data_IF_666397103607
#
_entry.id   IF_666397103607
#
_cell.length_a   1.000
_cell.length_b   1.000
_cell.length_c   1.000
_cell.angle_alpha   90.00
_cell.angle_beta   90.00
_cell.angle_gamma   90.00
#
_symmetry.space_group_name_H-M   'P 1'
#
loop_
_entity.id
_entity.type
_entity.pdbx_description
1 polymer ?
#
# COMPACT_ATOMS: atom_id res chain seq x y z
N UNK A 1 26.78 -50.04 49.40
CA UNK A 1 25.89 -48.70 48.87
C UNK A 1 26.48 -48.27 47.33
N UNK A 2 26.18 -48.44 46.67
CA UNK A 2 26.33 -47.74 45.32
C UNK A 2 25.57 -46.84 44.46
N UNK A 3 26.32 -45.95 44.68
CA UNK A 3 25.67 -44.32 44.60
C UNK A 3 26.33 -44.26 42.73
N UNK A 4 24.44 -44.13 42.03
CA UNK A 4 24.82 -43.95 40.80
C UNK A 4 24.90 -42.86 40.70
N UNK A 5 25.84 -41.90 39.78
CA UNK A 5 26.17 -41.06 39.77
C UNK A 5 25.35 -40.97 37.81
N UNK A 6 24.14 -40.06 37.62
CA UNK A 6 23.02 -39.77 36.57
C UNK A 6 24.00 -38.51 35.67
N UNK A 7 24.83 -39.06 35.09
CA UNK A 7 25.27 -37.47 34.26
C UNK A 7 24.14 -36.85 33.18
N UNK A 8 23.31 -35.86 33.74
CA UNK A 8 22.41 -35.51 32.67
C UNK A 8 23.21 -34.78 31.49
N UNK A 9 23.29 -35.45 30.52
CA UNK A 9 23.98 -34.78 29.25
C UNK A 9 23.41 -33.66 28.49
N UNK A 10 23.19 -32.18 28.92
CA UNK A 10 22.54 -31.24 28.58
C UNK A 10 22.77 -30.72 27.29
N UNK A 11 21.84 -31.76 26.31
CA UNK A 11 22.00 -31.45 24.65
C UNK A 11 21.61 -29.73 24.23
N UNK A 12 22.54 -29.69 24.06
CA UNK A 12 22.63 -28.27 23.28
C UNK A 12 22.70 -28.44 21.91
N UNK A 13 20.97 -28.27 21.28
CA UNK A 13 21.21 -28.01 20.35
C UNK A 13 21.28 -26.54 19.69
N UNK A 14 21.92 -26.82 18.75
CA UNK A 14 22.48 -25.07 18.01
C UNK A 14 21.81 -24.37 17.53
N UNK A 15 20.81 -23.62 17.86
CA UNK A 15 19.98 -22.54 17.23
C UNK A 15 20.59 -22.12 16.38
N UNK A 16 20.42 -22.52 15.23
CA UNK A 16 20.95 -22.08 13.69
C UNK A 16 20.15 -20.81 13.53
N UNK A 17 21.61 -20.01 13.65
CA UNK A 17 20.73 -18.27 13.77
C UNK A 17 21.58 -18.32 12.28
N UNK A 18 20.81 -17.48 11.02
CA UNK A 18 20.96 -17.10 10.18
C UNK A 18 22.33 -16.33 10.12
N UNK A 19 23.62 -16.62 9.26
CA UNK A 19 24.58 -16.17 8.90
C UNK A 19 24.70 -14.86 8.30
N UNK A 20 23.69 -14.66 7.79
CA UNK A 20 23.56 -13.02 7.40
C UNK A 20 22.77 -12.19 8.54
N UNK A 21 23.79 -11.17 9.15
CA UNK A 21 23.16 -10.52 10.56
C UNK A 21 22.71 -9.09 9.49
N UNK A 22 21.55 -8.72 9.61
CA UNK A 22 21.30 -7.51 9.22
C UNK A 22 21.18 -6.64 10.16
N UNK A 23 21.85 -4.84 10.13
CA UNK A 23 21.95 -3.95 11.23
C UNK A 23 20.72 -3.62 11.00
N UNK A 24 19.41 -3.66 10.63
CA UNK A 24 18.07 -3.57 10.73
C UNK A 24 16.86 -4.73 9.68
N UNK A 25 16.01 -5.59 10.51
CA UNK A 25 15.25 -5.88 9.96
C UNK A 25 14.16 -5.45 9.78
N UNK A 26 13.87 -4.72 10.22
CA UNK A 26 12.56 -3.50 10.71
C UNK A 26 12.90 -1.88 9.88
N UNK A 27 12.17 -1.51 9.19
CA UNK A 27 12.51 0.18 8.59
C UNK A 27 10.72 0.58 8.72
N UNK A 28 11.02 1.48 9.54
CA UNK A 28 9.64 2.27 9.68
C UNK A 28 10.11 3.62 8.68
N UNK A 29 9.34 4.08 7.69
CA UNK A 29 9.40 5.21 6.86
C UNK A 29 8.18 6.13 6.63
N UNK A 30 8.24 7.67 6.80
CA UNK A 30 6.76 8.25 6.57
C UNK A 30 7.54 8.78 4.96
N UNK A 31 6.13 9.06 4.31
CA UNK A 31 6.79 9.48 3.11
C UNK A 31 5.85 10.59 2.72
N UNK A 32 6.47 11.58 1.68
CA UNK A 32 5.25 12.31 1.23
C UNK A 32 4.57 11.92 0.65
N UNK A 33 2.81 12.46 0.51
CA UNK A 33 1.57 11.90 -0.09
C UNK A 33 1.77 11.99 -1.90
N UNK A 34 2.99 12.78 -2.42
CA UNK A 34 2.83 12.83 -3.88
C UNK A 34 4.35 11.96 -4.16
N UNK A 35 5.42 11.31 -3.30
CA UNK A 35 6.09 10.72 -3.46
C UNK A 35 5.43 9.34 -4.30
N UNK A 36 6.51 8.94 -5.61
CA UNK A 36 5.71 8.05 -6.69
C UNK A 36 6.64 6.62 -5.98
N UNK A 37 8.14 6.95 -5.87
CA UNK A 37 8.41 5.79 -5.60
C UNK A 37 9.80 5.62 -4.02
N UNK A 38 9.61 4.68 -3.29
CA UNK A 38 10.32 4.35 -1.68
C UNK A 38 11.62 3.40 -2.44
N UNK A 39 12.93 3.88 -2.43
CA UNK A 39 14.48 2.70 -2.23
C UNK A 39 14.56 2.56 -0.71
N UNK A 40 14.53 1.23 -0.19
CA UNK A 40 15.10 1.59 0.95
C UNK A 40 15.69 0.07 1.01
N UNK A 41 17.28 0.65 1.53
CA UNK A 41 18.71 -0.24 1.61
C UNK A 41 18.47 -1.13 3.00
N UNK A 42 18.71 -2.52 2.95
CA UNK A 42 19.26 -3.18 3.82
C UNK A 42 20.38 -4.05 4.03
N UNK A 43 21.34 -3.10 4.98
CA UNK A 43 23.01 -3.57 5.16
C UNK A 43 23.05 -4.42 5.91
N UNK A 44 23.63 -5.26 5.44
CA UNK A 44 23.50 -6.63 6.01
C UNK A 44 25.44 -7.40 6.00
N UNK A 45 26.01 -8.31 6.90
CA UNK A 45 27.16 -8.95 6.53
C UNK A 45 26.70 -10.00 7.39
N UNK A 46 28.16 -11.29 6.47
CA UNK A 46 28.05 -12.65 6.73
C UNK A 46 28.91 -13.10 7.92
N UNK A 47 28.42 -13.17 8.77
CA UNK A 47 28.65 -13.39 10.24
C UNK A 47 28.85 -14.93 10.72
N UNK A 48 28.78 -15.86 9.67
CA UNK A 48 29.03 -17.37 9.63
C UNK A 48 30.54 -17.48 9.68
N UNK A 49 30.66 -18.67 9.81
CA UNK A 49 32.15 -19.51 9.09
C UNK A 49 32.34 -19.57 8.05
N UNK A 50 31.75 -19.65 6.99
CA UNK A 50 31.02 -20.31 5.50
C UNK A 50 30.72 -19.10 4.42
N UNK A 51 30.67 -19.81 3.46
CA UNK A 51 30.26 -18.94 2.53
C UNK A 51 29.23 -18.86 2.14
N UNK A 52 27.92 -17.98 2.36
CA UNK A 52 26.41 -17.59 2.17
C UNK A 52 26.29 -17.31 0.51
N UNK A 53 25.43 -17.89 0.13
CA UNK A 53 24.55 -18.10 -1.10
C UNK A 53 23.52 -17.30 -0.95
N UNK A 54 22.99 -16.49 -1.34
CA UNK A 54 21.62 -15.91 -1.59
C UNK A 54 20.74 -16.46 -3.13
N UNK A 55 19.95 -17.64 -2.56
CA UNK A 55 19.43 -18.43 -3.65
C UNK A 55 17.87 -17.78 -4.07
N UNK A 56 17.24 -16.54 -3.27
CA UNK A 56 16.13 -16.69 -4.20
C UNK A 56 15.78 -15.59 -3.12
N UNK A 57 14.72 -14.38 -3.33
CA UNK A 57 13.90 -13.27 -2.69
C UNK A 57 12.92 -13.48 -3.00
N UNK A 58 11.59 -13.28 -2.35
CA UNK A 58 10.83 -12.88 -2.24
C UNK A 58 9.46 -11.87 -1.46
N UNK A 59 9.13 -11.00 -2.75
CA UNK A 59 7.85 -9.97 -1.88
C UNK A 59 6.61 -10.25 -1.52
N UNK A 60 6.00 -10.18 -0.81
CA UNK A 60 4.44 -9.77 -0.02
C UNK A 60 3.69 -9.19 -1.54
N UNK A 61 4.23 -8.23 -1.77
CA UNK A 61 3.73 -7.03 -2.41
C UNK A 61 4.15 -6.96 -3.73
N UNK A 62 3.44 -7.24 -5.14
CA UNK A 62 3.49 -6.57 -6.30
C UNK A 62 3.86 -5.08 -6.81
N UNK A 63 3.98 -4.46 -5.67
CA UNK A 63 4.35 -2.84 -5.73
C UNK A 63 6.07 -2.83 -5.01
N UNK A 64 6.72 -4.44 -4.88
CA UNK A 64 8.15 -4.15 -4.52
C UNK A 64 8.76 -4.58 -5.46
N UNK A 65 9.88 -4.17 -6.05
CA UNK A 65 10.92 -4.56 -6.67
C UNK A 65 12.55 -4.87 -5.83
N UNK A 66 12.96 -6.34 -5.41
CA UNK A 66 13.59 -6.52 -4.85
C UNK A 66 15.08 -6.96 -5.76
N UNK A 67 15.82 -6.19 -5.38
CA UNK A 67 17.68 -7.01 -5.66
C UNK A 67 18.78 -6.65 -4.66
N UNK A 68 19.60 -7.48 -5.19
CA UNK A 68 21.24 -7.20 -4.41
C UNK A 68 21.82 -6.49 -4.75
N UNK A 69 22.62 -5.40 -4.14
CA UNK A 69 23.02 -4.64 -5.03
C UNK A 69 24.49 -5.30 -5.71
N UNK A 70 24.78 -4.74 -6.68
CA UNK A 70 26.17 -5.27 -7.26
C UNK A 70 25.65 -6.33 -8.14
N UNK A 71 24.48 -6.93 -7.93
CA UNK A 71 24.21 -8.70 -8.03
C UNK A 71 24.56 -9.47 -7.54
N UNK A 72 25.37 -9.26 -6.50
CA UNK A 72 26.38 -10.44 -5.76
C UNK A 72 25.50 -11.15 -5.12
N UNK A 73 25.44 -12.72 -5.40
CA UNK A 73 24.87 -13.07 -4.86
C UNK A 73 25.31 -14.50 -3.64
N UNK A 74 26.73 -14.20 -3.66
CA UNK A 74 27.68 -15.00 -2.23
C UNK A 74 28.79 -13.96 -1.95
N UNK A 75 28.79 -14.18 -0.47
CA UNK A 75 29.48 -13.54 0.42
C UNK A 75 30.46 -14.72 1.49
N UNK A 76 31.50 -14.26 1.21
CA UNK A 76 32.50 -15.05 2.32
C UNK A 76 32.34 -14.78 3.96
N UNK A 77 33.48 -15.19 4.31
CA UNK A 77 32.59 -14.69 6.15
C UNK A 77 33.54 -13.49 6.22
N UNK A 78 32.81 -12.44 7.08
CA UNK A 78 32.54 -11.00 7.17
C UNK A 78 32.51 -10.57 5.98
N UNK A 79 32.18 -10.67 4.80
CA UNK A 79 32.03 -9.61 3.73
C UNK A 79 30.26 -9.25 3.82
N UNK A 80 30.13 -7.47 3.79
CA UNK A 80 29.28 -7.23 3.61
C UNK A 80 28.43 -7.02 2.57
N UNK A 81 26.73 -7.26 2.34
CA UNK A 81 25.84 -6.65 1.08
C UNK A 81 24.78 -5.82 1.60
N UNK A 82 24.23 -5.41 0.80
CA UNK A 82 22.94 -4.86 0.63
C UNK A 82 21.54 -5.24 0.09
N UNK A 83 20.50 -5.72 0.33
CA UNK A 83 19.43 -5.71 0.06
C UNK A 83 18.74 -4.57 -0.50
N UNK A 84 18.14 -4.33 -1.50
CA UNK A 84 17.61 -3.33 -2.05
C UNK A 84 15.87 -3.77 -2.36
N UNK A 85 15.33 -2.45 -1.94
CA UNK A 85 13.61 -2.59 -2.00
C UNK A 85 12.95 -1.48 -2.77
N UNK A 86 12.73 -1.23 -3.81
CA UNK A 86 12.44 -0.19 -4.38
C UNK A 86 10.87 -0.75 -4.77
N UNK A 87 9.65 0.41 -4.10
CA UNK A 87 8.08 0.52 -3.83
C UNK A 87 7.79 0.94 -4.76
N UNK A 88 6.34 1.30 -4.98
CA UNK A 88 5.36 1.63 -6.24
C UNK A 88 4.95 2.59 -5.39
N UNK A 89 4.71 3.48 -4.76
CA UNK A 89 4.02 3.57 -3.84
C UNK A 89 2.53 4.22 -4.14
N UNK A 90 2.22 4.27 -5.15
CA UNK A 90 0.75 4.14 -5.89
C UNK A 90 -0.15 3.01 -6.00
N UNK A 91 0.61 1.66 -5.32
CA UNK A 91 -0.30 1.01 -4.87
C UNK A 91 -0.28 0.32 -2.98
N UNK A 92 0.69 1.59 -2.48
CA UNK A 92 0.44 1.35 -1.24
C UNK A 92 -0.53 1.70 -0.12
N UNK A 93 -1.63 1.79 0.22
CA UNK A 93 -2.17 2.12 0.99
C UNK A 93 -1.85 2.82 2.25
N UNK A 94 -2.06 3.74 2.90
CA UNK A 94 -2.09 4.97 3.86
C UNK A 94 -0.71 4.33 4.77
N UNK A 95 -1.53 3.51 5.54
CA UNK A 95 -0.64 2.46 6.32
C UNK A 95 -0.36 1.25 6.16
N UNK A 96 1.40 0.69 5.83
CA UNK A 96 1.22 -0.76 5.16
C UNK A 96 2.61 -1.48 5.91
N UNK A 97 2.22 -2.33 6.10
CA UNK A 97 3.86 -3.21 6.16
C UNK A 97 4.05 -4.18 4.95
N UNK A 98 5.01 -4.04 4.69
CA UNK A 98 5.68 -5.04 3.58
C UNK A 98 6.99 -5.88 3.65
N UNK A 99 6.36 -7.36 3.32
CA UNK A 99 7.58 -7.80 3.71
C UNK A 99 8.72 -8.41 2.25
N UNK A 100 9.54 -8.71 2.72
CA UNK A 100 10.77 -9.70 1.87
C UNK A 100 11.47 -10.83 2.71
N UNK A 101 11.11 -11.87 1.64
CA UNK A 101 11.70 -13.06 2.37
C UNK A 101 12.79 -13.10 1.53
N UNK A 102 13.61 -13.72 2.03
CA UNK A 102 15.39 -13.78 1.88
C UNK A 102 15.83 -15.57 2.02
N UNK A 103 16.00 -16.36 1.16
CA UNK A 103 16.20 -17.46 1.28
C UNK A 103 17.81 -17.64 1.37
N UNK A 104 18.53 -18.38 1.51
CA UNK A 104 19.95 -18.58 1.35
C UNK A 104 19.75 -20.01 1.12
N UNK A 105 21.10 -20.68 0.06
CA UNK A 105 21.17 -22.14 -0.45
C UNK A 105 21.14 -23.21 1.00
N UNK A 106 20.42 -23.94 0.55
CA UNK A 106 19.46 -25.11 1.45
C UNK A 106 18.65 -24.52 2.63
N UNK A 107 18.00 -23.27 2.29
CA UNK A 107 16.75 -23.34 3.15
C UNK A 107 15.24 -23.96 2.37
N UNK A 108 14.50 -24.22 2.92
CA UNK A 108 12.96 -25.02 2.66
C UNK A 108 12.17 -23.84 2.07
N UNK A 109 11.73 -24.23 1.13
CA UNK A 109 10.46 -23.09 0.07
C UNK A 109 9.59 -22.82 1.22
N UNK A 110 9.74 -23.21 2.35
CA UNK A 110 8.13 -22.77 3.16
C UNK A 110 9.15 -21.91 4.75
N UNK A 111 10.71 -21.71 4.93
CA UNK A 111 11.29 -21.05 5.90
C UNK A 111 12.49 -20.32 5.28
N UNK A 112 12.01 -18.89 5.17
CA UNK A 112 13.27 -17.97 4.91
C UNK A 112 13.88 -18.20 6.12
N UNK A 113 15.20 -17.83 5.71
CA UNK A 113 16.25 -17.72 6.73
C UNK A 113 16.24 -16.20 7.28
N UNK A 114 15.83 -15.16 6.03
CA UNK A 114 15.42 -13.67 6.36
C UNK A 114 14.38 -13.28 6.17
N UNK A 115 13.40 -12.51 7.02
CA UNK A 115 12.34 -11.74 6.39
C UNK A 115 12.68 -10.28 7.01
N UNK A 116 12.18 -9.29 5.97
CA UNK A 116 13.08 -8.00 6.31
C UNK A 116 11.18 -7.51 6.16
N UNK A 117 10.80 -6.28 6.93
CA UNK A 117 10.00 -5.55 7.01
C UNK A 117 10.47 -3.76 7.00
N UNK A 118 9.27 -3.79 5.81
CA UNK A 118 8.90 -1.54 5.90
C UNK A 118 7.93 -1.81 6.30
N UNK A 119 7.99 -0.54 7.16
CA UNK A 119 6.49 -0.28 7.60
C UNK A 119 6.24 1.11 6.59
N UNK A 120 5.62 1.39 5.69
CA UNK A 120 5.26 2.47 5.09
C UNK A 120 3.96 3.51 5.75
N UNK A 121 4.62 4.76 5.90
CA UNK A 121 3.06 5.84 6.57
C UNK A 121 3.26 6.68 4.90
N UNK A 122 2.28 6.37 4.23
CA UNK A 122 1.66 7.80 3.38
C UNK A 122 0.57 8.74 4.09
N UNK A 123 1.15 9.93 4.82
CA UNK A 123 -0.26 10.62 4.99
C UNK A 123 -1.38 11.02 4.54
N UNK A 124 -2.63 11.03 5.16
CA UNK A 124 -4.07 11.54 4.04
C UNK A 124 -4.21 12.65 5.06
N UNK A 125 -4.00 13.62 3.86
CA UNK A 125 -4.74 15.16 4.86
C UNK A 125 -5.97 15.63 4.17
N UNK A 126 -6.66 14.56 3.13
CA UNK A 126 -7.90 15.12 2.64
C UNK A 126 -8.42 13.54 2.49
N UNK A 127 -9.55 13.49 3.25
CA UNK A 127 -10.61 11.70 3.37
C UNK A 127 -11.48 12.26 2.24
N UNK A 128 -11.82 11.55 1.70
CA UNK A 128 -13.07 11.25 0.55
C UNK A 128 -13.63 10.07 0.78
N UNK A 129 -15.36 10.63 1.52
CA UNK A 129 -16.09 8.83 0.93
C UNK A 129 -17.54 9.74 0.57
N UNK A 130 -17.70 8.69 -0.06
CA UNK A 130 -17.21 7.61 -1.19
C UNK A 130 -16.42 7.90 -2.59
N UNK A 131 -15.13 7.18 -2.18
CA UNK A 131 -14.20 7.81 -3.74
C UNK A 131 -15.25 7.70 -4.97
N UNK A 132 -16.24 7.28 -4.94
CA UNK A 132 -17.11 7.02 -6.11
C UNK A 132 -18.34 7.33 -5.68
N UNK A 133 -19.62 7.67 -6.85
CA UNK A 133 -20.74 7.51 -7.08
C UNK A 133 -21.52 6.70 -8.33
N UNK A 134 -21.94 6.33 -8.04
CA UNK A 134 -22.60 5.35 -9.35
C UNK A 134 -24.22 5.68 -9.15
N UNK A 135 -25.06 5.53 -10.72
CA UNK A 135 -26.01 5.25 -11.00
C UNK A 135 -26.24 4.05 -11.79
N UNK A 136 -26.95 3.21 -11.86
CA UNK A 136 -27.27 2.79 -13.40
C UNK A 136 -28.05 3.46 -14.67
N UNK A 137 -27.91 2.82 -15.78
CA UNK A 137 -29.23 3.06 -16.65
C UNK A 137 -30.17 3.06 -16.56
N UNK A 138 -30.94 4.39 -16.93
CA UNK A 138 -32.34 4.52 -16.65
C UNK A 138 -32.92 4.83 -15.33
N UNK A 139 -31.19 4.93 -14.08
CA UNK A 139 -31.99 5.40 -12.86
C UNK A 139 -32.72 6.77 -12.96
N UNK A 140 -33.46 7.05 -11.67
CA UNK A 140 -33.68 8.67 -11.90
C UNK A 140 -32.26 9.54 -11.23
N UNK A 141 -32.21 10.01 -12.10
CA UNK A 141 -31.08 11.60 -11.90
C UNK A 141 -31.04 12.19 -10.55
N UNK A 142 -31.49 11.48 -9.61
CA UNK A 142 -30.86 11.55 -8.09
C UNK A 142 -29.62 11.74 -7.76
N UNK A 143 -29.45 13.12 -6.62
CA UNK A 143 -27.70 13.42 -6.54
C UNK A 143 -27.50 12.59 -5.55
N UNK A 144 -26.42 12.47 -5.35
CA UNK A 144 -25.36 11.82 -4.23
C UNK A 144 -24.12 12.59 -3.13
N UNK A 145 -23.92 12.43 -2.19
CA UNK A 145 -23.58 13.03 -1.65
C UNK A 145 -22.26 12.68 -1.58
N UNK A 146 -20.73 13.09 -1.56
CA UNK A 146 -19.74 13.07 -0.75
C UNK A 146 -19.14 13.77 0.09
N UNK A 147 -18.63 12.79 1.42
CA UNK A 147 -18.08 13.76 2.27
C UNK A 147 -16.58 13.82 2.34
N UNK A 148 -16.29 14.79 2.29
CA UNK A 148 -14.64 15.58 2.02
C UNK A 148 -14.15 15.92 4.09
N UNK A 149 -13.33 15.37 4.50
CA UNK A 149 -13.10 15.96 6.10
C UNK A 149 -11.32 15.73 5.27
N UNK A 150 -11.28 16.94 6.39
CA UNK A 150 -9.45 17.60 6.38
C UNK A 150 -9.22 17.14 7.86
N UNK A 151 -7.99 16.21 6.99
CA UNK A 151 -7.53 15.46 7.81
C UNK A 151 -5.48 16.14 8.84
N UNK A 152 -5.67 17.35 8.16
CA UNK A 152 -4.58 18.55 7.90
C UNK A 152 -4.91 19.36 9.79
N UNK A 153 -3.37 19.60 10.21
CA UNK A 153 -3.76 20.13 11.73
C UNK A 153 -3.87 22.10 11.37
N UNK A 154 -4.38 22.74 10.19
CA UNK A 154 -4.85 23.92 9.79
C UNK A 154 -6.26 23.42 9.31
N UNK A 155 -6.62 24.62 9.62
CA UNK A 155 -8.34 24.77 8.27
C UNK A 155 -7.43 24.75 7.04
N UNK A 156 -8.56 23.79 6.48
CA UNK A 156 -8.07 23.81 4.98
C UNK A 156 -9.52 23.78 4.21
N UNK A 157 -9.65 24.61 2.78
CA UNK A 157 -10.51 25.71 2.17
C UNK A 157 -11.01 24.46 0.79
N UNK A 158 -11.35 24.04 0.24
CA UNK A 158 -12.15 23.66 -1.11
C UNK A 158 -11.86 24.95 -1.83
N UNK A 159 -10.87 24.63 -3.28
CA UNK A 159 -10.71 25.85 -3.90
C UNK A 159 -11.83 25.92 -5.21
N UNK A 160 -11.63 24.64 -5.48
CA UNK A 160 -12.23 24.36 -6.75
C UNK A 160 -12.99 22.96 -6.86
N UNK A 161 -13.74 23.25 -7.59
CA UNK A 161 -14.66 21.58 -7.62
C UNK A 161 -14.94 21.72 -9.88
N UNK A 162 -14.02 21.23 -10.24
CA UNK A 162 -13.62 20.59 -11.85
C UNK A 162 -13.97 19.08 -12.37
N UNK A 163 -15.33 19.01 -12.82
CA UNK A 163 -15.78 18.18 -13.69
C UNK A 163 -15.19 17.76 -14.60
N UNK A 164 -14.78 16.50 -15.24
CA UNK A 164 -13.52 16.42 -16.82
C UNK A 164 -15.01 15.77 -17.55
N UNK A 165 -16.80 15.53 -17.26
CA UNK A 165 -17.73 15.23 -18.25
C UNK A 165 -18.90 16.91 -17.69
N UNK A 166 -19.47 17.47 -18.22
CA UNK A 166 -20.01 18.54 -17.80
C UNK A 166 -21.75 18.05 -17.86
N UNK A 167 -22.04 16.57 -18.02
CA UNK A 167 -23.19 16.07 -17.28
C UNK A 167 -22.92 15.85 -15.97
N UNK A 168 -22.14 15.43 -15.40
CA UNK A 168 -22.06 15.63 -14.08
C UNK A 168 -22.17 17.20 -13.30
N UNK A 169 -22.97 17.79 -12.21
CA UNK A 169 -22.75 18.87 -12.18
C UNK A 169 -22.30 18.68 -10.15
N UNK A 170 -22.11 19.14 -9.58
CA UNK A 170 -21.42 19.19 -8.81
C UNK A 170 -21.17 20.55 -7.56
N UNK A 171 -21.93 20.53 -6.36
CA UNK A 171 -22.11 21.83 -5.80
C UNK A 171 -21.56 21.49 -4.18
N UNK A 172 -20.49 22.50 -3.54
CA UNK A 172 -19.76 22.41 -2.49
C UNK A 172 -20.95 22.90 -1.48
N UNK A 173 -21.17 22.34 -0.12
CA UNK A 173 -21.38 22.74 0.76
C UNK A 173 -20.69 22.74 2.20
N UNK A 174 -20.83 24.07 2.58
CA UNK A 174 -19.34 23.46 4.18
C UNK A 174 -20.53 23.16 5.26
N UNK A 175 -19.69 21.88 5.93
CA UNK A 175 -20.41 21.72 7.28
C UNK A 175 -19.85 21.87 8.43
N UNK A 176 -18.60 22.25 8.11
CA UNK A 176 -17.77 23.05 9.25
C UNK A 176 -16.85 23.72 8.48
N UNK A 177 -16.74 24.69 8.69
CA UNK A 177 -15.48 25.42 7.58
C UNK A 177 -14.04 25.34 7.95
N UNK A 178 -13.57 24.45 6.83
CA UNK A 178 -11.85 24.16 7.13
C UNK A 178 -11.64 22.78 7.28
N UNK A 179 -12.98 22.30 8.12
CA UNK A 179 -12.53 20.68 8.62
C UNK A 179 -13.71 19.55 7.53
N UNK A 180 -14.61 20.09 7.64
CA UNK A 180 -15.79 19.23 6.78
C UNK A 180 -16.68 19.83 5.81
N UNK A 181 -16.56 18.82 4.56
CA UNK A 181 -17.45 19.59 3.39
C UNK A 181 -18.47 18.35 2.56
N UNK A 182 -19.62 18.63 1.66
CA UNK A 182 -20.30 18.02 1.75
C UNK A 182 -20.27 18.24 0.04
N UNK A 183 -20.18 17.49 -1.16
CA UNK A 183 -19.74 17.98 -2.57
C UNK A 183 -21.02 17.00 -3.25
N UNK A 184 -22.24 17.62 -3.52
CA UNK A 184 -23.28 17.30 -3.89
C UNK A 184 -23.41 16.45 -5.36
N UNK A 185 -23.58 15.88 -6.37
CA UNK A 185 -23.37 15.15 -7.28
C UNK A 185 -24.31 14.57 -8.24
N UNK A 186 -24.82 15.94 -9.21
CA UNK A 186 -26.14 15.46 -9.70
C UNK A 186 -26.11 14.97 -11.24
N UNK A 187 -26.24 13.61 -11.84
CA UNK A 187 -25.99 13.66 -13.37
C UNK A 187 -27.13 13.97 -13.90
N UNK A 188 -26.88 14.79 -15.22
CA UNK A 188 -27.99 15.53 -16.05
C UNK A 188 -28.60 14.40 -16.88
N UNK A 189 -28.45 13.09 -16.77
CA UNK A 189 -28.94 12.22 -17.36
C UNK A 189 -27.95 10.93 -17.12
N UNK A 190 -29.07 9.64 -16.54
CA UNK A 190 -28.60 8.47 -16.60
C UNK A 190 -28.72 7.73 -17.80
N UNK A 191 -29.43 8.33 -18.96
CA UNK A 191 -30.17 7.50 -20.08
C UNK A 191 -28.81 6.05 -20.82
N UNK A 192 -27.73 6.33 -20.36
CA UNK A 192 -26.87 6.02 -21.13
C UNK A 192 -25.10 6.29 -20.32
N UNK A 193 -24.37 5.16 -20.48
CA UNK A 193 -23.30 4.92 -19.69
C UNK A 193 -22.30 5.82 -19.61
N UNK A 194 -21.59 5.81 -18.33
CA UNK A 194 -20.39 7.26 -18.93
C UNK A 194 -20.09 7.60 -17.29
N UNK A 195 -18.76 7.44 -17.43
CA UNK A 195 -17.79 7.94 -16.32
C UNK A 195 -17.21 9.34 -16.50
N UNK A 196 -17.11 10.26 -15.42
CA UNK A 196 -16.29 11.03 -15.47
C UNK A 196 -15.35 11.55 -13.97
N UNK A 197 -14.59 12.49 -13.85
CA UNK A 197 -13.62 12.82 -12.58
C UNK A 197 -13.72 14.00 -12.00
N UNK A 198 -14.88 14.39 -11.09
CA UNK A 198 -14.59 14.91 -10.19
C UNK A 198 -13.17 15.43 -10.00
N UNK A 199 -12.60 16.87 -9.89
CA UNK A 199 -11.72 17.41 -9.02
C UNK A 199 -11.27 17.87 -7.86
N UNK A 200 -11.18 18.04 -6.99
CA UNK A 200 -11.44 18.45 -5.51
C UNK A 200 -9.96 19.38 -5.34
N UNK A 201 -9.53 21.02 -5.87
CA UNK A 201 -8.60 21.45 -5.07
C UNK A 201 -8.82 22.01 -3.87
N UNK A 202 -7.68 21.89 -3.09
CA UNK A 202 -7.55 22.63 -1.61
C UNK A 202 -6.54 23.68 -1.52
N UNK A 203 -6.56 24.22 -0.10
CA UNK A 203 -5.12 25.14 -0.18
C UNK A 203 -4.20 24.36 0.79
N UNK A 204 -4.50 22.98 1.26
CA UNK A 204 -3.79 22.45 1.92
C UNK A 204 -2.15 22.55 2.17
N UNK A 205 -1.60 22.94 2.78
CA UNK A 205 0.22 23.56 2.68
C UNK A 205 0.79 22.33 2.92
N UNK A 206 0.40 20.89 3.69
CA UNK A 206 0.77 19.78 3.81
C UNK A 206 0.64 19.02 2.62
N UNK A 207 -0.30 18.88 2.05
CA UNK A 207 -1.21 17.82 1.12
C UNK A 207 -0.44 18.34 -0.29
N UNK A 208 0.93 17.47 -0.53
CA UNK A 208 1.24 17.89 -1.82
C UNK A 208 1.03 17.30 -3.18
N UNK A 209 -0.81 16.87 -2.77
CA UNK A 209 -0.88 16.14 -4.14
C UNK A 209 -2.08 17.09 -4.92
N UNK A 210 -1.91 17.53 -6.17
CA UNK A 210 -2.51 18.65 -6.89
C UNK A 210 -3.97 19.30 -6.43
N UNK A 211 -4.81 17.50 -6.81
CA UNK A 211 -6.29 17.38 -6.61
C UNK A 211 -6.20 16.42 -5.78
N UNK A 212 -7.75 16.13 -5.47
CA UNK A 212 -7.92 14.85 -4.79
C UNK A 212 -9.63 14.52 -6.11
N UNK A 213 -9.54 13.20 -6.45
CA UNK A 213 -10.45 12.84 -7.71
C UNK A 213 -11.87 11.94 -6.85
N UNK A 214 -12.75 12.31 -7.29
CA UNK A 214 -14.14 11.81 -6.58
C UNK A 214 -14.57 11.03 -8.07
N UNK A 215 -14.74 9.86 -8.67
CA UNK A 215 -15.16 8.77 -9.94
C UNK A 215 -17.21 9.31 -9.99
N UNK A 216 -17.75 9.78 -10.61
CA UNK A 216 -19.07 9.27 -11.24
C UNK A 216 -19.44 8.54 -12.34
N UNK A 217 -19.85 7.80 -12.15
CA UNK A 217 -20.03 6.71 -13.10
C UNK A 217 -21.70 6.58 -13.32
N UNK A 218 -21.88 6.31 -14.60
CA UNK A 218 -23.14 5.74 -14.86
C UNK A 218 -23.09 4.29 -15.73
N UNK A 219 -23.59 3.58 -14.97
CA UNK A 219 -23.14 1.87 -15.17
C UNK A 219 -24.47 1.00 -15.80
N UNK A 220 -24.08 -0.07 -16.64
CA UNK A 220 -25.30 -0.94 -16.45
C UNK A 220 -25.87 -1.56 -16.13
N UNK A 221 -26.87 -2.07 -15.40
CA UNK A 221 -27.52 -2.29 -14.09
C UNK A 221 -26.68 -4.04 -14.37
N UNK A 222 -26.44 -4.04 -12.98
CA UNK A 222 -25.63 -5.65 -12.87
C UNK A 222 -26.71 -6.48 -12.14
N UNK A 223 -26.37 -8.12 -12.92
CA UNK A 223 -27.45 -8.98 -12.43
C UNK A 223 -27.16 -8.75 -10.75
N UNK A 224 -28.52 -8.84 -10.27
CA UNK A 224 -28.46 -9.30 -8.92
C UNK A 224 -27.53 -10.56 -7.87
N UNK A 225 -27.15 -10.66 -7.06
CA UNK A 225 -26.60 -12.16 -6.50
C UNK A 225 -27.76 -12.89 -6.36
N UNK A 226 -27.64 -14.04 -7.03
CA UNK A 226 -29.01 -14.82 -7.47
C UNK A 226 -29.78 -15.29 -8.32
N UNK A 227 -29.89 -14.41 -9.33
CA UNK A 227 -30.67 -13.97 -10.18
C UNK A 227 -29.29 -14.62 -12.02
N UNK A 228 -29.84 -15.99 -12.25
CA UNK A 228 -29.16 -16.48 -13.43
C UNK A 228 -29.36 -15.33 -14.65
N UNK A 229 -28.50 -15.09 -15.52
CA UNK A 229 -28.44 -13.98 -16.82
C UNK A 229 -29.57 -14.99 -18.00
N UNK A 230 -30.31 -14.07 -18.27
CA UNK A 230 -31.40 -14.47 -18.99
C UNK A 230 -30.36 -14.91 -20.78
N UNK A 231 -30.41 -16.10 -20.64
CA UNK A 231 -30.06 -16.84 -21.85
C UNK A 231 -30.02 -15.84 -23.43
N UNK A 232 -28.91 -15.67 -23.82
CA UNK A 232 -29.17 -14.89 -25.26
C UNK A 232 -29.72 -15.94 -26.21
N UNK A 233 -30.80 -15.42 -26.67
CA UNK A 233 -31.55 -15.50 -27.78
C UNK A 233 -30.68 -15.28 -29.46
#
# INVERSE_FOLDING_TARGET
MRALLICWIACCLPLVASSLKFEESTKEITVTNDQKSLSVDFPFKNEGSGDVVIEKHESDCPCAAVGVKDSKLTYKPGESGIIRIVFDLGKVPETADKFVSIYLKGDRADRPSVKLTTRITVPVFVEIEPKSVVWEVGDKPEPKTVTVTMKDSEPVKILSLTSSDPRFKAELKAVEEGKKYEVTITPASTGGVGMGMLRIETDSKADKRPSHPVYMIVRKPQPKPGQAAPAAK
#
